data_IF_568898346399
#
_entry.id   IF_568898346399
#
_cell.length_a   1.000
_cell.length_b   1.000
_cell.length_c   1.000
_cell.angle_alpha   90.00
_cell.angle_beta   90.00
_cell.angle_gamma   90.00
#
_symmetry.space_group_name_H-M   'P 1'
#
loop_
_entity.id
_entity.type
_entity.pdbx_description
1 polymer ?
#
# COMPACT_ATOMS: atom_id res chain seq x y z
N UNK A 1 17.11 18.06 13.17
CA UNK A 1 18.28 16.84 13.87
C UNK A 1 18.01 15.97 12.61
N UNK A 2 16.96 14.86 12.90
CA UNK A 2 16.69 14.03 11.99
C UNK A 2 17.28 13.81 10.32
N UNK A 3 16.79 15.05 9.29
CA UNK A 3 17.34 15.32 8.68
C UNK A 3 19.05 15.51 8.27
N UNK A 4 19.82 16.19 9.11
CA UNK A 4 20.84 16.29 9.46
C UNK A 4 21.68 15.09 9.25
N UNK A 5 21.07 14.23 10.03
CA UNK A 5 21.52 12.51 10.51
C UNK A 5 21.68 11.64 9.50
N UNK A 6 20.47 12.19 8.50
CA UNK A 6 20.05 11.58 7.45
C UNK A 6 21.01 11.32 6.42
N UNK A 7 21.16 12.63 5.87
CA UNK A 7 22.36 13.25 5.33
C UNK A 7 23.95 12.88 5.24
N UNK A 8 24.18 12.36 6.75
CA UNK A 8 25.90 12.12 7.20
C UNK A 8 25.96 10.96 6.87
N UNK A 9 24.46 9.60 7.42
CA UNK A 9 24.69 8.75 7.62
C UNK A 9 24.45 7.60 6.01
N UNK A 10 23.43 8.40 4.96
CA UNK A 10 22.58 7.55 3.89
C UNK A 10 24.15 7.04 3.14
N UNK A 11 25.30 8.38 2.76
CA UNK A 11 26.90 7.88 1.98
C UNK A 11 27.44 7.02 2.69
N UNK A 12 27.14 6.34 4.00
CA UNK A 12 27.80 5.19 4.79
C UNK A 12 27.44 3.74 4.65
N UNK A 13 26.52 3.84 4.19
CA UNK A 13 25.16 2.83 4.24
C UNK A 13 25.73 1.66 2.49
N UNK A 14 25.48 0.68 2.75
CA UNK A 14 25.51 -0.16 1.31
C UNK A 14 24.28 -0.29 0.58
N UNK A 15 24.42 -0.08 -0.47
CA UNK A 15 23.04 -0.06 -1.49
C UNK A 15 22.38 -1.61 -1.52
N UNK A 16 23.14 -2.42 -1.58
CA UNK A 16 22.24 -3.59 -1.10
C UNK A 16 22.74 -4.88 0.25
N UNK A 17 22.36 -5.43 0.39
CA UNK A 17 23.07 -6.96 1.63
C UNK A 17 22.80 -7.78 0.62
N UNK A 18 23.17 -8.86 1.27
CA UNK A 18 23.33 -10.35 0.21
C UNK A 18 23.35 -11.36 1.62
N UNK A 19 22.57 -12.53 1.56
CA UNK A 19 23.37 -13.90 2.45
C UNK A 19 22.20 -13.60 3.86
N UNK A 20 22.38 -13.50 4.96
CA UNK A 20 22.15 -13.59 6.41
C UNK A 20 21.75 -11.47 6.56
N UNK A 21 22.11 -10.95 5.78
CA UNK A 21 22.02 -9.90 6.34
C UNK A 21 21.04 -8.95 5.16
N UNK A 22 20.18 -9.43 4.36
CA UNK A 22 19.16 -8.77 3.40
C UNK A 22 17.99 -8.33 4.70
N UNK A 23 17.48 -7.32 4.69
CA UNK A 23 16.74 -6.43 5.23
C UNK A 23 17.02 -5.79 6.23
N UNK A 24 18.09 -5.80 6.57
CA UNK A 24 18.97 -4.39 7.21
C UNK A 24 19.10 -2.91 6.50
N UNK A 25 19.14 -2.36 6.91
CA UNK A 25 18.96 -1.09 6.56
C UNK A 25 20.46 -0.58 5.62
N UNK A 26 19.49 -0.10 4.44
CA UNK A 26 20.41 0.19 3.36
C UNK A 26 20.10 1.41 2.89
N UNK A 27 21.62 2.06 1.77
CA UNK A 27 21.30 3.54 1.26
C UNK A 27 20.19 3.99 0.96
N UNK A 28 19.42 3.36 0.19
CA UNK A 28 17.62 3.54 -0.19
C UNK A 28 17.24 3.65 0.39
N UNK A 29 17.14 2.78 2.25
CA UNK A 29 16.24 3.25 2.57
C UNK A 29 16.25 4.33 3.85
N UNK A 30 17.69 4.91 3.83
CA UNK A 30 17.47 5.66 4.32
C UNK A 30 17.56 7.32 4.20
N UNK A 31 17.81 7.19 2.19
CA UNK A 31 17.29 8.17 1.67
C UNK A 31 15.94 8.15 1.20
N UNK A 32 15.23 7.26 1.13
CA UNK A 32 13.49 7.52 1.33
C UNK A 32 12.89 7.85 2.45
N UNK A 33 13.56 7.60 3.29
CA UNK A 33 12.92 8.11 4.82
C UNK A 33 13.60 10.00 4.93
N UNK A 34 14.68 10.20 4.31
CA UNK A 34 14.83 11.82 4.20
C UNK A 34 14.58 12.39 3.16
N UNK A 35 13.94 11.97 2.22
CA UNK A 35 12.74 12.45 1.10
C UNK A 35 11.58 12.62 1.26
N UNK A 36 11.22 11.46 2.71
CA UNK A 36 9.73 11.79 2.95
C UNK A 36 9.54 12.79 4.49
N UNK A 37 10.61 13.10 4.89
CA UNK A 37 10.89 14.61 5.66
C UNK A 37 10.90 15.57 4.94
N UNK A 38 11.87 15.95 3.75
CA UNK A 38 12.23 16.64 2.96
C UNK A 38 10.70 17.46 2.80
N UNK A 39 9.62 16.30 1.79
CA UNK A 39 8.42 16.52 1.99
C UNK A 39 7.92 17.15 2.90
N UNK A 40 7.63 16.09 3.77
CA UNK A 40 7.10 17.32 5.62
C UNK A 40 6.88 18.17 5.43
N UNK A 41 8.44 18.85 5.48
CA UNK A 41 9.55 20.39 5.92
C UNK A 41 8.81 21.24 4.48
N UNK A 42 8.04 20.42 3.71
CA UNK A 42 8.15 21.42 2.11
C UNK A 42 9.08 22.01 1.76
N UNK A 43 10.10 21.54 1.58
CA UNK A 43 11.71 21.72 1.05
C UNK A 43 11.77 20.48 -0.61
N UNK A 44 10.63 20.79 -1.16
CA UNK A 44 10.43 19.96 -2.56
C UNK A 44 11.66 20.25 -3.21
N UNK A 45 12.33 20.98 -3.71
CA UNK A 45 14.03 21.06 -4.32
C UNK A 45 14.85 19.72 -4.35
N UNK A 46 15.07 20.07 -2.57
CA UNK A 46 15.49 18.92 -1.78
C UNK A 46 15.24 17.28 -1.49
N UNK A 47 14.00 17.09 -1.62
CA UNK A 47 13.10 15.87 -1.79
C UNK A 47 13.40 15.43 -3.02
N UNK A 48 13.16 16.37 -4.20
CA UNK A 48 13.09 16.16 -6.00
C UNK A 48 14.44 15.39 -6.27
N UNK A 49 15.80 15.93 -5.45
CA UNK A 49 16.84 15.64 -5.72
C UNK A 49 17.26 14.09 -5.28
N UNK A 50 16.79 14.02 -3.86
CA UNK A 50 16.88 12.78 -2.86
C UNK A 50 16.00 11.30 -4.00
N UNK A 51 14.68 11.90 -4.25
CA UNK A 51 14.18 11.19 -4.82
C UNK A 51 14.69 10.59 -6.58
N UNK A 52 15.46 11.52 -6.78
CA UNK A 52 16.24 11.12 -8.08
C UNK A 52 17.19 10.30 -7.71
N UNK A 53 18.22 10.15 -6.59
CA UNK A 53 18.83 9.81 -6.18
C UNK A 53 18.82 8.13 -5.79
N UNK A 54 17.49 7.69 -4.82
CA UNK A 54 16.90 6.62 -4.72
C UNK A 54 16.84 5.73 -6.19
N UNK A 55 16.08 6.54 -6.99
CA UNK A 55 15.88 6.10 -8.30
C UNK A 55 17.01 5.85 -9.66
N UNK A 56 18.63 6.19 -8.82
CA UNK A 56 19.17 5.66 -9.26
C UNK A 56 20.07 4.60 -8.72
N UNK A 57 19.29 4.06 -8.00
CA UNK A 57 19.82 2.54 -7.18
C UNK A 57 19.34 1.37 -7.43
N UNK A 58 18.59 1.64 -8.49
CA UNK A 58 18.17 0.38 -9.50
C UNK A 58 17.06 -0.02 -8.98
N UNK A 59 16.02 0.07 -7.96
CA UNK A 59 14.79 -0.37 -7.58
C UNK A 59 13.97 -0.36 -8.89
N UNK A 60 12.92 -1.17 -8.96
CA UNK A 60 11.79 -1.42 -10.30
C UNK A 60 10.59 -1.59 -9.52
N UNK A 61 9.79 -0.92 -10.56
CA UNK A 61 8.27 -1.17 -10.27
C UNK A 61 8.08 -2.44 -10.54
N UNK A 62 7.46 -2.92 -9.59
CA UNK A 62 6.81 -4.57 -9.45
C UNK A 62 5.85 -4.75 -10.88
N UNK A 63 6.46 -5.91 -11.91
CA UNK A 63 5.08 -5.54 -13.19
C UNK A 63 3.81 -6.18 -12.69
N UNK A 64 3.73 -6.67 -11.29
CA UNK A 64 2.06 -6.85 -11.16
C UNK A 64 1.64 -6.68 -9.93
N UNK A 65 1.06 -5.71 -10.00
CA UNK A 65 0.29 -4.86 -8.88
C UNK A 65 -0.22 -5.32 -7.43
N UNK A 66 -0.96 -6.45 -7.99
CA UNK A 66 -1.55 -7.62 -6.97
C UNK A 66 -0.56 -8.22 -6.27
N UNK A 67 0.60 -9.12 -7.10
CA UNK A 67 1.16 -9.69 -7.10
C UNK A 67 2.55 -9.28 -5.97
N UNK A 68 2.56 -8.05 -6.19
CA UNK A 68 3.56 -7.28 -5.03
C UNK A 68 3.51 -7.91 -3.89
N UNK A 69 2.53 -7.81 -3.32
CA UNK A 69 2.17 -7.85 -1.86
C UNK A 69 1.88 -9.53 -1.24
N UNK A 70 2.25 -10.19 -2.47
CA UNK A 70 2.38 -12.04 -1.71
C UNK A 70 3.79 -12.31 -1.42
N UNK A 71 3.49 -13.54 -0.05
CA UNK A 71 4.63 -14.30 0.32
C UNK A 71 6.10 -14.42 -0.85
N UNK A 72 5.28 -15.26 -2.05
CA UNK A 72 6.03 -15.51 -2.83
C UNK A 72 7.09 -14.41 -3.95
N UNK A 73 6.69 -12.94 -3.52
CA UNK A 73 7.39 -12.05 -3.79
C UNK A 73 8.15 -10.87 -2.98
N UNK A 74 8.39 -11.38 -1.80
CA UNK A 74 8.77 -10.69 -0.49
C UNK A 74 10.40 -10.57 -1.11
N UNK A 75 11.29 -9.38 -1.31
CA UNK A 75 11.93 -8.73 -1.12
C UNK A 75 12.11 -8.63 -2.99
N UNK A 76 11.27 -7.92 -3.63
CA UNK A 76 11.48 -7.91 -5.00
C UNK A 76 12.26 -6.46 -5.31
N UNK A 77 12.43 -6.14 -6.76
CA UNK A 77 12.96 -5.22 -6.83
C UNK A 77 12.10 -3.37 -6.10
N UNK A 78 11.17 -3.64 -6.17
CA UNK A 78 10.37 -2.48 -5.89
C UNK A 78 10.75 -2.29 -4.40
N UNK A 79 10.83 -3.17 -3.41
CA UNK A 79 10.85 -3.50 -2.25
C UNK A 79 12.38 -2.62 -1.85
N UNK A 80 12.38 -1.47 -0.93
CA UNK A 80 13.20 -0.23 -0.39
C UNK A 80 13.33 -1.06 1.21
N UNK A 81 12.89 -0.60 1.59
CA UNK A 81 12.34 -1.82 3.04
C UNK A 81 11.09 -2.13 3.84
N UNK A 82 11.04 -3.44 4.20
CA UNK A 82 9.75 -3.62 4.62
C UNK A 82 10.14 -4.04 6.42
N UNK A 83 9.28 -4.23 6.95
CA UNK A 83 9.36 -5.11 8.05
C UNK A 83 8.86 -6.54 7.83
N UNK A 84 9.32 -7.62 7.68
CA UNK A 84 9.53 -8.98 7.94
C UNK A 84 8.99 -9.28 8.81
N UNK A 85 7.73 -10.40 8.89
CA UNK A 85 6.68 -10.90 9.56
C UNK A 85 7.47 -12.56 9.37
N UNK A 86 7.35 -13.31 10.26
CA UNK A 86 7.68 -14.60 10.52
C UNK A 86 6.55 -15.50 11.81
N UNK A 87 5.55 -16.60 10.78
CA UNK A 87 4.60 -17.28 11.34
C UNK A 87 5.17 -17.76 12.71
N UNK A 88 4.63 -17.84 13.91
CA UNK A 88 4.50 -18.69 14.80
C UNK A 88 6.09 -17.92 15.65
N UNK A 89 6.59 -17.07 15.27
CA UNK A 89 7.51 -16.08 16.11
C UNK A 89 7.47 -14.83 16.45
N UNK A 90 6.78 -14.04 14.92
CA UNK A 90 6.75 -12.77 14.80
C UNK A 90 5.53 -12.32 14.05
N UNK A 91 4.12 -12.81 14.42
CA UNK A 91 3.05 -12.87 13.59
C UNK A 91 2.35 -11.55 13.31
N UNK A 92 2.44 -11.28 12.04
CA UNK A 92 0.99 -10.16 12.16
C UNK A 92 -0.25 -10.41 12.01
N UNK A 93 -0.69 -9.76 13.29
CA UNK A 93 -1.99 -10.46 13.68
C UNK A 93 -3.10 -9.31 13.22
N UNK A 94 -2.46 -8.12 12.61
CA UNK A 94 -3.37 -7.21 11.59
C UNK A 94 -4.01 -8.13 10.07
N UNK A 95 -3.62 -8.91 9.76
CA UNK A 95 -3.91 -9.88 8.71
C UNK A 95 -5.34 -10.76 9.49
N UNK A 96 -5.57 -10.81 10.83
CA UNK A 96 -6.67 -11.38 11.37
C UNK A 96 -7.97 -10.50 11.51
N UNK A 97 -7.20 -9.09 11.51
CA UNK A 97 -8.43 -8.05 11.66
C UNK A 97 -9.07 -7.30 10.19
N UNK A 98 -8.17 -7.13 8.99
CA UNK A 98 -8.43 -6.70 8.38
C UNK A 98 -9.66 -7.59 7.64
N UNK A 99 -9.43 -8.43 7.30
CA UNK A 99 -10.52 -9.57 6.36
C UNK A 99 -11.85 -9.34 6.69
N UNK A 100 -13.06 -9.34 6.00
CA UNK A 100 -14.49 -9.40 6.60
C UNK A 100 -14.37 -10.25 7.38
N UNK A 101 -15.76 -10.40 8.10
CA UNK A 101 -16.39 -11.29 8.65
C UNK A 101 -17.03 -12.51 8.29
N UNK A 102 -17.15 -12.35 7.07
CA UNK A 102 -17.83 -13.26 6.37
C UNK A 102 -16.45 -14.79 5.88
N UNK A 103 -15.20 -14.22 6.06
CA UNK A 103 -13.93 -15.21 6.73
C UNK A 103 -13.16 -14.97 7.88
N UNK A 104 -14.15 -14.82 8.78
CA UNK A 104 -13.54 -14.57 10.24
C UNK A 104 -12.50 -13.60 10.25
N UNK A 105 -13.06 -12.66 10.07
CA UNK A 105 -12.06 -11.61 10.13
C UNK A 105 -12.85 -10.62 11.36
N UNK A 106 -12.64 -9.09 11.39
CA UNK A 106 -13.27 -8.20 12.30
C UNK A 106 -13.71 -7.03 11.16
N UNK A 107 -13.17 -7.10 9.91
CA UNK A 107 -13.39 -5.81 9.35
C UNK A 107 -13.07 -4.26 10.05
N UNK A 108 -11.89 -4.11 10.63
CA UNK A 108 -11.61 -3.36 11.40
C UNK A 108 -10.93 -1.79 10.94
N UNK A 109 -10.38 -2.12 9.88
CA UNK A 109 -9.45 -1.57 8.85
C UNK A 109 -10.18 -1.10 7.78
N UNK A 110 -10.61 0.28 7.78
CA UNK A 110 -11.24 0.19 6.44
C UNK A 110 -10.70 1.68 5.61
N UNK A 111 -10.77 2.04 4.41
CA UNK A 111 -10.70 3.46 3.74
C UNK A 111 -11.20 4.29 4.27
N UNK A 112 -10.87 5.30 4.23
CA UNK A 112 -11.84 6.44 3.80
C UNK A 112 -12.55 6.94 2.70
N UNK A 113 -13.12 7.78 2.83
CA UNK A 113 -14.30 7.59 1.22
C UNK A 113 -13.08 8.68 0.49
N UNK A 114 -12.49 9.79 1.36
CA UNK A 114 -11.50 10.52 0.38
C UNK A 114 -10.13 9.44 -0.28
N UNK A 115 -9.63 8.39 0.06
CA UNK A 115 -8.92 7.21 -0.14
C UNK A 115 -9.48 6.62 -1.35
N UNK A 116 -10.84 6.54 -1.28
CA UNK A 116 -11.42 5.56 -2.22
C UNK A 116 -11.42 6.79 -3.52
N UNK A 117 -12.13 8.16 -3.16
CA UNK A 117 -12.26 9.00 -4.02
C UNK A 117 -11.06 9.63 -4.91
N UNK A 118 -9.84 9.55 -4.63
CA UNK A 118 -8.68 9.89 -4.71
C UNK A 118 -8.41 8.93 -5.94
N UNK A 119 -8.80 7.92 -6.07
CA UNK A 119 -8.17 6.97 -7.20
C UNK A 119 -8.90 8.04 -8.53
N UNK A 120 -8.05 7.77 -9.92
CA UNK A 120 -8.71 8.02 -10.73
C UNK A 120 -9.46 6.99 -11.88
N UNK A 121 -10.50 7.48 -12.51
CA UNK A 121 -11.26 7.22 -13.35
C UNK A 121 -10.58 6.60 -14.39
N UNK A 122 -11.06 5.24 -15.48
CA UNK A 122 -10.01 4.60 -16.39
C UNK A 122 -9.69 5.67 -17.43
N UNK A 123 -10.10 6.32 -17.49
CA UNK A 123 -9.29 7.76 -18.37
C UNK A 123 -9.20 8.46 -17.96
N UNK A 124 -8.37 8.72 -16.73
CA UNK A 124 -7.30 8.92 -16.37
C UNK A 124 -7.63 10.65 -15.71
N UNK A 125 -9.56 10.84 -15.04
CA UNK A 125 -9.54 11.99 -14.48
C UNK A 125 -10.26 11.35 -13.12
N UNK A 126 -9.94 12.83 -12.71
CA UNK A 126 -11.18 12.49 -11.63
C UNK A 126 -12.10 12.41 -11.26
N UNK A 127 -13.26 11.69 -10.18
CA UNK A 127 -14.58 11.26 -10.27
C UNK A 127 -15.34 12.74 -10.64
N UNK A 128 -14.93 13.86 -10.37
CA UNK A 128 -15.42 14.84 -10.64
C UNK A 128 -15.42 15.58 -12.19
N UNK A 129 -14.40 15.09 -13.12
CA UNK A 129 -14.18 15.32 -14.13
C UNK A 129 -14.42 14.24 -15.10
N UNK A 130 -14.34 13.03 -14.63
CA UNK A 130 -14.80 12.04 -15.82
C UNK A 130 -16.08 11.72 -16.07
N UNK A 131 -16.42 11.47 -17.49
CA UNK A 131 -17.63 11.37 -18.08
C UNK A 131 -18.00 9.85 -17.82
N UNK A 132 -17.03 8.79 -17.28
CA UNK A 132 -17.03 7.26 -17.04
C UNK A 132 -17.92 6.66 -16.04
N UNK A 133 -17.74 8.02 -15.04
CA UNK A 133 -17.90 7.79 -13.27
C UNK A 133 -19.61 7.85 -13.46
N UNK A 134 -20.03 6.88 -13.02
CA UNK A 134 -21.43 6.70 -12.66
C UNK A 134 -21.49 7.24 -10.78
N UNK A 135 -21.99 8.06 -10.45
CA UNK A 135 -22.34 7.88 -8.45
C UNK A 135 -23.36 6.18 -8.12
N UNK A 136 -23.98 5.60 -9.39
CA UNK A 136 -24.90 4.74 -8.57
C UNK A 136 -23.86 3.78 -8.38
N UNK A 137 -22.70 3.58 -9.26
CA UNK A 137 -22.25 2.59 -9.43
C UNK A 137 -20.86 2.85 -9.20
N UNK A 138 -19.75 3.55 -7.93
CA UNK A 138 -19.08 4.03 -8.12
C UNK A 138 -17.75 3.14 -7.83
N UNK A 139 -17.65 2.18 -7.72
CA UNK A 139 -16.64 1.09 -7.78
C UNK A 139 -16.44 0.19 -9.52
N UNK A 140 -17.15 1.10 -10.72
CA UNK A 140 -16.67 0.56 -11.71
C UNK A 140 -16.17 2.09 -12.70
N UNK A 141 -15.41 1.52 -13.53
CA UNK A 141 -14.74 2.33 -14.53
C UNK A 141 -13.92 2.88 -13.61
N UNK A 142 -13.24 2.54 -12.50
CA UNK A 142 -11.64 2.97 -11.76
C UNK A 142 -10.51 2.47 -11.98
N UNK A 143 -9.77 3.41 -11.79
CA UNK A 143 -8.11 2.81 -12.04
C UNK A 143 -8.35 1.50 -11.38
N UNK A 144 -7.71 0.14 -11.85
CA UNK A 144 -7.64 -0.87 -11.33
C UNK A 144 -7.06 -1.25 -10.34
N UNK A 145 -6.36 -0.30 -9.76
CA UNK A 145 -5.32 -0.44 -8.39
C UNK A 145 -6.37 -0.31 -7.49
N UNK A 146 -7.42 0.42 -7.45
CA UNK A 146 -8.64 0.45 -6.83
C UNK A 146 -9.23 -0.79 -6.45
N UNK A 147 -9.47 -1.92 -7.58
CA UNK A 147 -10.42 -2.86 -7.12
C UNK A 147 -9.30 -3.93 -6.28
N UNK A 148 -7.70 -3.70 -6.13
CA UNK A 148 -6.75 -4.40 -5.73
C UNK A 148 -6.28 -3.79 -4.09
N UNK A 149 -6.88 -2.61 -4.00
CA UNK A 149 -6.27 -1.84 -2.67
C UNK A 149 -7.85 -1.98 -1.77
N UNK A 150 -9.11 -1.81 -2.61
CA UNK A 150 -10.36 -2.06 -1.45
C UNK A 150 -11.25 -2.81 -2.30
N UNK A 151 -11.56 -4.12 -0.98
CA UNK A 151 -12.69 -4.46 -1.36
C UNK A 151 -14.47 -3.93 -1.56
N UNK A 152 -14.54 -3.95 -2.12
CA UNK A 152 -15.92 -3.34 -2.29
C UNK A 152 -17.20 -3.66 -1.86
N UNK A 153 -18.18 -3.69 -2.07
CA UNK A 153 -19.72 -4.03 -1.62
C UNK A 153 -19.76 -4.83 -3.16
N UNK A 154 -20.21 -6.04 -2.67
CA UNK A 154 -20.36 -6.80 -4.10
C UNK A 154 -19.16 -7.68 -4.38
N UNK A 155 -18.02 -7.53 -4.48
CA UNK A 155 -16.98 -8.12 -5.01
C UNK A 155 -16.70 -9.47 -3.79
N UNK A 156 -16.41 -10.58 -4.36
CA UNK A 156 -15.73 -11.44 -3.65
C UNK A 156 -14.51 -11.26 -3.16
N UNK A 157 -13.90 -12.20 -1.90
CA UNK A 157 -13.06 -12.12 -1.18
C UNK A 157 -12.77 -13.65 -0.58
N UNK A 158 -11.82 -14.34 -1.21
CA UNK A 158 -12.25 -15.61 -0.51
C UNK A 158 -12.89 -16.70 -1.25
N UNK A 159 -13.85 -16.29 -2.55
CA UNK A 159 -15.35 -17.03 -3.06
C UNK A 159 -16.00 -16.99 -2.13
N UNK A 160 -16.00 -15.67 -0.98
CA UNK A 160 -17.88 -15.22 -0.47
C UNK A 160 -17.84 -13.84 -0.47
N UNK A 161 -18.91 -13.92 -0.75
CA UNK A 161 -19.37 -12.21 -1.72
C UNK A 161 -19.55 -11.44 -0.15
N UNK A 162 -18.69 -10.21 -0.40
CA UNK A 162 -18.38 -9.17 0.48
C UNK A 162 -19.79 -8.49 0.78
N UNK A 163 -20.84 -7.96 1.49
CA UNK A 163 -22.08 -7.57 1.16
C UNK A 163 -22.10 -6.59 2.61
N UNK A 164 -21.59 -5.77 3.27
CA UNK A 164 -21.78 -4.63 4.18
C UNK A 164 -22.84 -4.33 4.17
N UNK A 165 -23.71 -3.93 3.28
CA UNK A 165 -25.14 -2.93 2.92
C UNK A 165 -26.21 -3.92 3.19
N UNK A 166 -25.76 -5.25 3.20
CA UNK A 166 -27.34 -6.10 3.38
C UNK A 166 -27.76 -6.09 4.98
N UNK A 167 -28.69 -6.04 5.25
CA UNK A 167 -28.95 -6.03 6.96
C UNK A 167 -29.36 -7.94 6.56
N UNK A 168 -29.51 -8.57 6.14
CA UNK A 168 -29.84 -9.88 5.87
C UNK A 168 -28.67 -11.03 5.21
N UNK A 169 -27.99 -9.70 5.26
CA UNK A 169 -26.24 -11.05 4.77
C UNK A 169 -26.36 -12.13 5.93
N UNK A 170 -26.21 -13.35 4.79
CA UNK A 170 -25.95 -14.77 5.70
C UNK A 170 -24.52 -14.48 6.00
N UNK A 171 -23.72 -13.91 5.67
CA UNK A 171 -22.16 -13.72 6.24
C UNK A 171 -21.50 -12.69 6.70
N UNK A 172 -22.80 -12.10 7.25
CA UNK A 172 -22.35 -10.81 8.64
C UNK A 172 -21.66 -10.45 8.15
N UNK A 173 -21.13 -9.82 7.27
CA UNK A 173 -20.01 -8.49 6.96
C UNK A 173 -20.84 -6.96 7.16
N UNK A 174 -22.26 -7.37 7.42
CA UNK A 174 -23.08 -5.65 7.63
C UNK A 174 -22.87 -5.41 8.99
N UNK A 175 -22.64 -6.70 9.84
CA UNK A 175 -22.23 -5.92 11.24
C UNK A 175 -21.07 -5.92 11.57
N UNK A 176 -20.04 -6.06 11.00
CA UNK A 176 -18.50 -5.84 10.64
C UNK A 176 -18.15 -4.24 10.40
N UNK A 177 -19.13 -3.74 9.76
CA UNK A 177 -19.07 -2.69 9.05
C UNK A 177 -18.64 -1.07 9.90
N UNK A 178 -19.31 -1.20 11.28
CA UNK A 178 -19.99 -0.39 12.28
C UNK A 178 -18.56 0.13 12.68
#
# INVERSE_FOLDING_TARGET
FILNELKEIAPQLPESYSGSDVGRITRGAALTLKARLELFEHQYDDCMATCSEVMGLGYELFPDYKGLFKIANENNSEVILDVQYVESLYGNWVLGVLPPASVGGWCSINPTQSLVDAFECEDGKTIEESEVYDPKEPYLHRDPRLAVTVLAPGNLYEGNRYDPIDVKDPNGDYYASY
#
